data_IF_113927307581
#
_entry.id   IF_113927307581
#
_cell.length_a   1.000
_cell.length_b   1.000
_cell.length_c   1.000
_cell.angle_alpha   90.00
_cell.angle_beta   90.00
_cell.angle_gamma   90.00
#
_symmetry.space_group_name_H-M   'P 1'
#
loop_
_entity.id
_entity.type
_entity.pdbx_description
1 polymer ?
#
# COMPACT_ATOMS: atom_id res chain seq x y z
N UNK A 1 -11.36 18.56 0.76
CA UNK A 1 -10.35 18.07 -0.13
C UNK A 1 -10.73 17.22 -0.94
N UNK A 2 -10.27 17.28 -1.99
CA UNK A 2 -10.92 16.26 -3.40
C UNK A 2 -9.48 15.10 -3.17
N UNK A 3 -10.18 13.75 -2.96
CA UNK A 3 -8.70 12.94 -2.70
C UNK A 3 -8.33 12.31 -3.60
N UNK A 4 -8.84 12.68 -4.99
CA UNK A 4 -8.20 12.58 -6.31
C UNK A 4 -6.77 13.01 -6.49
N UNK A 5 -6.48 14.17 -5.74
CA UNK A 5 -5.40 14.65 -5.63
C UNK A 5 -4.22 14.54 -5.41
N UNK A 6 -4.03 13.44 -4.43
CA UNK A 6 -2.66 12.74 -3.36
C UNK A 6 -1.99 11.82 -3.81
N UNK A 7 -0.95 12.14 -4.23
CA UNK A 7 -0.20 11.63 -5.09
C UNK A 7 0.99 11.02 -4.17
N UNK A 8 1.28 10.95 -2.80
CA UNK A 8 1.90 10.49 -2.18
C UNK A 8 3.52 11.82 -2.51
N UNK A 9 3.91 11.71 -3.76
CA UNK A 9 5.01 12.05 -4.09
C UNK A 9 4.90 13.71 -3.75
N UNK A 10 3.94 14.44 -4.56
CA UNK A 10 4.15 15.71 -4.09
C UNK A 10 3.79 16.45 -2.82
N UNK A 11 3.15 15.61 -1.72
CA UNK A 11 3.34 15.51 -0.40
C UNK A 11 4.51 15.33 0.07
N UNK A 12 5.82 15.15 -0.51
CA UNK A 12 7.20 14.77 0.26
C UNK A 12 7.38 13.15 0.52
N UNK A 13 6.01 12.33 0.20
CA UNK A 13 6.41 10.78 0.37
C UNK A 13 7.41 10.26 -0.59
N UNK A 14 8.44 9.90 0.10
CA UNK A 14 8.77 8.51 -1.54
C UNK A 14 8.23 7.24 -1.43
N UNK A 15 7.57 6.74 -2.70
CA UNK A 15 7.07 5.66 -2.67
C UNK A 15 7.96 4.61 -3.46
N UNK A 16 8.25 3.56 -2.72
CA UNK A 16 9.11 2.97 -3.30
C UNK A 16 8.27 1.28 -3.55
N UNK A 17 8.33 1.12 -4.71
CA UNK A 17 7.46 -0.10 -5.12
C UNK A 17 8.54 -1.29 -5.55
N UNK A 18 8.67 -2.79 -4.78
CA UNK A 18 9.25 -3.91 -5.09
C UNK A 18 8.39 -4.93 -5.58
N UNK A 19 8.99 -6.19 -6.68
CA UNK A 19 8.38 -7.28 -6.49
C UNK A 19 9.24 -8.08 -6.91
N UNK A 20 9.45 -9.32 -6.12
CA UNK A 20 9.94 -10.25 -6.65
C UNK A 20 9.88 -11.06 -7.66
N UNK A 21 10.98 -11.47 -8.31
CA UNK A 21 10.90 -12.23 -10.01
C UNK A 21 11.22 -13.45 -9.73
N UNK A 22 10.90 -14.15 -9.53
CA UNK A 22 11.05 -15.90 -9.74
C UNK A 22 11.61 -16.02 -10.96
N UNK A 23 12.10 -17.89 -10.44
CA UNK A 23 13.05 -18.80 -11.72
C UNK A 23 11.62 -18.61 -13.06
N UNK A 24 10.67 -19.14 -12.01
CA UNK A 24 9.26 -19.17 -13.16
C UNK A 24 8.67 -18.18 -13.22
N UNK A 25 8.55 -16.67 -13.20
CA UNK A 25 8.23 -15.57 -13.51
C UNK A 25 8.73 -15.11 -14.67
N UNK A 26 8.06 -14.67 -15.73
CA UNK A 26 7.50 -13.96 -16.84
C UNK A 26 8.01 -12.62 -16.28
N UNK A 27 9.23 -11.90 -16.30
CA UNK A 27 9.89 -10.38 -16.08
C UNK A 27 8.67 -9.36 -16.76
N UNK A 28 8.13 -9.92 -18.39
CA UNK A 28 7.53 -8.83 -18.79
C UNK A 28 5.65 -8.56 -17.98
N UNK A 29 5.87 -9.77 -17.81
CA UNK A 29 4.12 -9.98 -16.62
C UNK A 29 4.03 -8.92 -15.70
N UNK A 30 6.00 -9.63 -14.71
CA UNK A 30 6.09 -8.94 -13.30
C UNK A 30 5.75 -7.50 -13.55
N UNK A 31 6.52 -6.75 -14.11
CA UNK A 31 6.17 -5.30 -14.69
C UNK A 31 4.93 -4.72 -15.46
N UNK A 32 4.42 -5.48 -15.80
CA UNK A 32 3.18 -4.96 -16.62
C UNK A 32 2.06 -5.11 -15.39
N UNK A 33 1.97 -6.16 -14.20
CA UNK A 33 1.75 -6.44 -13.09
C UNK A 33 1.68 -4.90 -12.08
N UNK A 34 3.12 -4.43 -12.22
CA UNK A 34 3.34 -3.21 -11.35
C UNK A 34 2.65 -2.45 -12.30
N UNK A 35 2.90 -1.74 -13.41
CA UNK A 35 2.02 -0.93 -14.38
C UNK A 35 1.03 -1.00 -14.46
N UNK A 36 -0.14 -2.14 -14.37
CA UNK A 36 -1.15 -1.77 -13.96
C UNK A 36 -1.64 -0.75 -12.98
N UNK A 37 -0.52 -0.84 -11.80
CA UNK A 37 -1.52 -0.05 -10.36
C UNK A 37 -0.45 0.88 -10.01
N UNK A 38 1.18 1.27 -10.96
CA UNK A 38 2.10 2.63 -11.38
C UNK A 38 2.35 2.50 -12.56
N UNK A 39 1.27 3.25 -13.33
CA UNK A 39 1.60 3.46 -14.45
C UNK A 39 2.66 4.12 -15.38
N UNK A 40 3.23 4.72 -14.06
CA UNK A 40 4.85 5.51 -14.45
C UNK A 40 6.04 4.60 -13.90
N UNK A 41 5.66 3.32 -13.47
CA UNK A 41 6.75 2.44 -12.96
C UNK A 41 7.71 2.31 -14.36
N UNK A 42 9.41 2.62 -14.30
CA UNK A 42 9.86 2.48 -15.40
C UNK A 42 11.40 1.74 -14.67
N UNK A 43 11.46 0.59 -15.55
CA UNK A 43 12.51 -0.06 -14.81
C UNK A 43 14.22 -0.37 -16.11
N UNK A 44 15.09 -0.51 -15.88
CA UNK A 44 15.92 -1.28 -16.43
C UNK A 44 16.73 -2.64 -15.74
N UNK A 45 16.28 -2.71 -15.14
CA UNK A 45 16.46 -4.02 -13.80
C UNK A 45 16.20 -5.41 -14.07
N UNK A 46 15.41 -5.69 -15.58
CA UNK A 46 15.61 -6.79 -16.39
C UNK A 46 16.26 -7.29 -17.22
N UNK A 47 17.16 -5.37 -17.73
CA UNK A 47 17.84 -6.07 -19.55
C UNK A 47 18.70 -7.05 -19.36
N UNK A 48 18.61 -8.02 -20.03
CA UNK A 48 19.04 -9.40 -20.44
C UNK A 48 18.87 -10.52 -19.37
N UNK A 49 17.94 -10.66 -18.82
CA UNK A 49 17.43 -11.57 -18.26
C UNK A 49 16.29 -12.37 -19.22
N UNK A 50 16.21 -13.48 -19.00
CA UNK A 50 15.42 -14.54 -19.90
C UNK A 50 14.64 -15.68 -18.95
N UNK A 51 13.40 -15.49 -19.82
CA UNK A 51 12.57 -16.56 -19.25
C UNK A 51 12.43 -17.79 -20.13
N UNK A 52 12.54 -19.12 -18.83
CA UNK A 52 12.82 -19.79 -17.80
C UNK A 52 14.49 -18.74 -17.21
N UNK A 53 14.15 -18.57 -16.30
CA UNK A 53 15.96 -17.92 -15.50
C UNK A 53 16.19 -18.83 -13.99
N UNK A 54 17.73 -18.86 -14.02
CA UNK A 54 18.13 -19.78 -12.88
C UNK A 54 17.58 -19.19 -11.36
N UNK A 55 17.92 -17.78 -11.66
CA UNK A 55 18.08 -17.14 -10.59
C UNK A 55 16.54 -15.84 -10.12
N UNK A 56 16.41 -15.65 -8.74
CA UNK A 56 15.07 -14.58 -8.30
C UNK A 56 16.25 -13.44 -8.35
N UNK A 57 15.65 -12.24 -8.73
CA UNK A 57 16.10 -10.86 -8.88
C UNK A 57 14.78 -9.87 -8.14
N UNK A 58 15.17 -9.21 -7.74
CA UNK A 58 13.79 -7.91 -6.96
C UNK A 58 13.98 -6.80 -8.11
N UNK A 59 12.68 -6.78 -8.73
CA UNK A 59 12.30 -5.61 -9.33
C UNK A 59 11.85 -4.71 -8.64
N UNK A 60 13.01 -3.44 -8.69
CA UNK A 60 12.07 -2.17 -7.51
C UNK A 60 12.74 -0.70 -8.31
N UNK A 61 11.39 0.15 -7.85
CA UNK A 61 11.54 1.81 -8.55
C UNK A 61 11.18 2.74 -7.21
N UNK A 62 11.87 3.43 -7.27
CA UNK A 62 11.58 4.66 -6.00
C UNK A 62 10.76 5.93 -6.56
N UNK A 63 9.95 6.77 -6.16
CA UNK A 63 9.26 7.72 -6.37
C UNK A 63 8.14 7.66 -7.46
N UNK A 64 7.91 6.53 -7.01
CA UNK A 64 6.64 6.42 -7.82
C UNK A 64 5.38 7.33 -7.62
N UNK A 65 4.35 7.09 -8.00
CA UNK A 65 3.18 8.16 -7.94
C UNK A 65 1.93 7.17 -7.28
N UNK A 66 1.21 7.30 -6.05
CA UNK A 66 0.41 7.21 -5.72
C UNK A 66 -1.24 7.17 -6.44
N UNK A 67 -1.73 8.21 -7.05
CA UNK A 67 -2.85 8.84 -7.46
C UNK A 67 -3.52 7.28 -8.09
N UNK A 68 -3.15 6.55 -9.33
CA UNK A 68 -3.87 5.66 -9.68
C UNK A 68 -4.28 4.57 -8.76
N UNK A 69 -3.00 4.09 -7.72
CA UNK A 69 -3.59 3.74 -6.69
C UNK A 69 -4.51 3.52 -5.43
N UNK A 70 -4.46 4.68 -5.23
CA UNK A 70 -5.40 5.75 -4.27
C UNK A 70 -6.99 5.09 -5.47
N UNK A 71 -7.32 6.24 -6.13
CA UNK A 71 -8.25 5.83 -7.19
C UNK A 71 -8.84 4.25 -7.47
N UNK A 72 -8.02 3.07 -7.55
CA UNK A 72 -8.38 1.69 -7.59
C UNK A 72 -8.87 1.56 -6.45
N UNK A 73 -8.41 1.37 -5.09
CA UNK A 73 -9.27 1.32 -4.25
C UNK A 73 -10.63 2.42 -3.79
N UNK A 74 -10.43 3.11 -4.08
CA UNK A 74 -12.29 4.04 -4.00
C UNK A 74 -12.60 3.36 -4.93
N UNK A 75 -12.42 3.45 -6.05
CA UNK A 75 -13.34 2.44 -7.17
C UNK A 75 -14.08 0.86 -6.55
N UNK A 76 -13.14 0.66 -5.99
CA UNK A 76 -13.27 -0.94 -5.07
C UNK A 76 -14.20 -0.88 -3.76
N UNK A 77 -14.29 0.70 -3.08
CA UNK A 77 -14.39 0.50 -2.34
C UNK A 77 -13.60 -0.19 -1.11
N UNK A 78 -12.16 -0.12 -0.87
CA UNK A 78 -11.63 -0.94 0.09
C UNK A 78 -11.22 0.02 0.89
N UNK A 79 -11.15 1.61 1.16
CA UNK A 79 -10.04 2.48 1.74
C UNK A 79 -10.19 2.30 2.94
N UNK A 80 -11.02 1.46 3.64
CA UNK A 80 -10.78 1.40 5.30
C UNK A 80 -9.64 0.01 4.81
N UNK A 81 -9.99 -1.02 4.76
CA UNK A 81 -9.07 -1.86 4.49
C UNK A 81 -7.63 -1.40 4.17
N UNK A 82 -7.82 -0.45 2.91
CA UNK A 82 -6.67 0.34 2.75
C UNK A 82 -5.79 0.60 3.79
N UNK A 83 -6.70 1.95 4.91
CA UNK A 83 -6.16 2.13 5.81
C UNK A 83 -5.43 1.17 6.92
N UNK A 84 -6.25 0.09 7.38
CA UNK A 84 -5.64 -0.55 8.12
C UNK A 84 -4.33 -1.60 7.75
N UNK A 85 -4.20 -1.55 6.33
CA UNK A 85 -3.09 -2.00 6.19
C UNK A 85 -1.60 -1.49 5.90
N UNK A 86 -1.97 0.04 5.41
CA UNK A 86 -0.77 0.72 5.62
C UNK A 86 -0.73 1.44 7.06
N UNK A 87 -1.64 1.65 8.05
CA UNK A 87 -1.21 1.86 9.58
C UNK A 87 -0.61 1.00 10.08
N UNK A 88 -0.92 -0.88 9.49
CA UNK A 88 -0.68 -1.51 10.80
C UNK A 88 1.08 -2.14 11.03
N UNK A 89 1.86 -1.84 10.27
CA UNK A 89 3.34 -1.63 9.99
C UNK A 89 3.59 -0.27 9.94
N UNK A 90 2.91 0.80 10.31
CA UNK A 90 3.02 2.53 10.58
C UNK A 90 4.17 2.25 11.82
N UNK A 91 5.37 3.56 11.45
CA UNK A 91 6.03 4.28 11.98
C UNK A 91 5.33 5.87 11.99
N UNK A 92 6.30 6.68 12.43
CA UNK A 92 6.24 8.34 12.49
C UNK A 92 6.26 7.89 10.80
N UNK A 93 7.36 7.48 10.40
CA UNK A 93 8.30 7.94 9.17
C UNK A 93 8.07 7.37 7.78
N UNK A 94 7.38 5.93 8.42
CA UNK A 94 7.58 4.95 7.30
C UNK A 94 6.46 3.79 7.09
N UNK A 95 6.25 2.97 6.38
CA UNK A 95 5.38 1.92 6.73
C UNK A 95 5.45 0.97 5.35
N UNK A 96 5.01 -0.16 5.44
CA UNK A 96 5.30 -0.85 4.09
C UNK A 96 4.13 -2.15 4.14
N UNK A 97 3.50 -2.17 3.31
CA UNK A 97 2.31 -2.98 3.06
C UNK A 97 2.79 -3.80 1.53
N UNK A 98 2.02 -5.26 1.14
CA UNK A 98 1.60 -6.14 0.16
C UNK A 98 0.47 -6.23 -0.30
N UNK A 99 0.43 -6.20 -1.71
CA UNK A 99 -0.68 -6.34 -2.29
C UNK A 99 -0.23 -7.87 -3.39
N UNK A 100 -1.41 -8.51 -3.92
CA UNK A 100 -1.23 -9.77 -4.52
C UNK A 100 -1.10 -9.43 -5.74
N UNK A 101 0.54 -10.00 -6.51
CA UNK A 101 0.58 -9.54 -8.04
C UNK A 101 -0.75 -9.91 -8.91
N UNK A 102 -1.24 -11.15 -8.35
CA UNK A 102 -2.63 -11.74 -9.46
C UNK A 102 -3.16 -10.74 -10.11
N UNK A 103 -3.78 -10.04 -8.64
CA UNK A 103 -4.72 -9.08 -8.76
C UNK A 103 -4.88 -8.10 -9.37
N UNK A 104 -3.27 -7.15 -9.02
CA UNK A 104 -2.40 -6.38 -9.80
C UNK A 104 -2.28 -6.43 -11.01
N UNK A 105 -2.38 -8.13 -11.98
CA UNK A 105 -1.76 -8.00 -13.02
C UNK A 105 -4.00 -8.29 -13.58
N UNK A 106 -4.53 -7.95 -12.98
CA UNK A 106 -6.04 -7.56 -14.09
C UNK A 106 -6.72 -6.17 -12.86
N UNK A 107 -5.67 -5.61 -12.97
CA UNK A 107 -5.92 -4.05 -12.64
C UNK A 107 -6.33 -3.75 -11.31
N UNK A 108 -6.58 -4.65 -10.47
CA UNK A 108 -7.09 -4.66 -9.04
C UNK A 108 -6.29 -4.92 -8.01
N UNK A 109 -6.30 -4.10 -6.84
CA UNK A 109 -6.03 -4.14 -5.52
C UNK A 109 -6.88 -5.21 -4.30
N UNK A 110 -6.00 -6.18 -3.90
CA UNK A 110 -6.05 -7.13 -3.05
C UNK A 110 -4.89 -7.22 -1.96
N UNK A 111 -4.98 -6.95 -0.80
CA UNK A 111 -4.57 -7.44 0.29
C UNK A 111 -4.43 -8.83 0.56
N UNK A 112 -3.07 -9.03 1.05
CA UNK A 112 -2.88 -10.60 2.00
C UNK A 112 -3.64 -10.58 3.30
N UNK A 113 -4.04 -11.79 3.39
CA UNK A 113 -4.68 -11.89 4.66
C UNK A 113 -3.13 -12.61 5.15
N UNK A 114 -2.87 -12.24 6.60
CA UNK A 114 -1.65 -12.75 7.42
C UNK A 114 -1.86 -13.66 7.81
N UNK A 115 -0.28 -14.71 7.34
CA UNK A 115 0.21 -15.82 7.59
C UNK A 115 -0.33 -16.63 6.06
N UNK A 116 -0.78 -15.93 4.84
CA UNK A 116 -1.19 -16.48 3.68
C UNK A 116 0.43 -16.05 2.89
N UNK A 117 0.96 -17.50 1.99
CA UNK A 117 1.56 -16.32 0.90
C UNK A 117 0.78 -16.66 -0.58
N UNK A 118 0.75 -15.77 -1.26
CA UNK A 118 -0.38 -15.98 -2.30
C UNK A 118 0.61 -16.98 -3.35
N UNK A 119 -0.36 -17.29 -4.35
CA UNK A 119 0.29 -18.28 -5.24
C UNK A 119 0.97 -16.88 -6.57
N UNK A 120 1.70 -16.90 -7.12
CA UNK A 120 2.37 -15.58 -8.39
C UNK A 120 2.26 -14.87 -7.64
N UNK A 121 3.22 -14.22 -5.88
CA UNK A 121 3.82 -13.52 -5.91
C UNK A 121 3.06 -11.98 -5.43
N UNK A 122 3.79 -11.21 -4.65
CA UNK A 122 3.41 -10.22 -4.18
C UNK A 122 4.05 -8.68 -4.97
N UNK A 123 3.41 -7.87 -4.57
CA UNK A 123 4.27 -6.41 -4.70
C UNK A 123 4.16 -5.56 -3.64
N UNK A 124 5.92 -5.29 -3.17
CA UNK A 124 5.72 -4.61 -2.16
C UNK A 124 5.48 -3.09 -2.01
N UNK A 125 4.73 -2.41 -1.24
CA UNK A 125 4.47 -0.91 -1.45
C UNK A 125 5.51 0.07 0.37
N UNK A 126 6.38 0.41 0.03
CA UNK A 126 7.00 1.02 0.57
C UNK A 126 6.09 2.57 0.68
N UNK A 127 6.83 3.00 1.93
CA UNK A 127 6.05 4.77 1.90
C UNK A 127 6.68 5.11 2.90
N UNK A 128 7.66 5.94 2.23
CA UNK A 128 8.84 6.98 3.55
C UNK A 128 8.27 8.22 3.64
N UNK A 129 8.79 9.05 4.44
CA UNK A 129 7.98 10.61 4.51
C UNK A 129 7.79 11.35 6.13
N UNK A 130 7.87 12.36 5.98
CA UNK A 130 7.08 13.01 7.36
C UNK A 130 5.95 13.20 6.84
N UNK A 131 4.89 13.71 8.24
CA UNK A 131 3.56 13.38 8.64
C UNK A 131 2.85 12.10 7.79
N UNK A 132 3.19 11.39 7.62
CA UNK A 132 2.76 9.78 6.69
C UNK A 132 1.37 9.38 7.55
N UNK A 133 1.21 9.20 8.77
CA UNK A 133 0.06 9.08 9.32
C UNK A 133 -1.04 9.97 8.72
N UNK A 134 -0.69 11.29 9.03
CA UNK A 134 -1.65 12.16 8.71
C UNK A 134 -2.78 12.12 6.89
N UNK A 135 -1.14 12.02 6.40
CA UNK A 135 -1.69 11.84 4.83
C UNK A 135 -1.77 10.42 4.59
N UNK A 136 -1.83 9.22 5.00
CA UNK A 136 -2.48 8.41 4.65
C UNK A 136 -4.32 8.06 5.59
N UNK A 137 -4.12 9.28 5.98
CA UNK A 137 -5.82 9.48 6.70
C UNK A 137 -6.39 10.20 5.52
N UNK A 138 -5.95 11.23 5.32
CA UNK A 138 -6.19 11.86 3.84
C UNK A 138 -6.56 11.62 2.65
N UNK A 139 -5.58 10.11 2.09
CA UNK A 139 -5.55 9.60 1.21
C UNK A 139 -6.76 8.73 0.96
N UNK A 140 -7.31 8.18 2.62
CA UNK A 140 -8.00 7.02 2.58
C UNK A 140 -9.31 7.62 2.79
N UNK A 141 -9.64 8.66 2.85
CA UNK A 141 -10.40 9.61 4.01
C UNK A 141 -11.90 9.70 2.64
N UNK A 142 -13.20 9.09 3.17
CA UNK A 142 -14.30 8.89 2.40
C UNK A 142 -15.53 9.31 2.96
N UNK A 143 -16.82 10.02 2.16
CA UNK A 143 -17.27 10.53 2.90
C UNK A 143 -18.17 9.19 3.97
N UNK A 144 -18.23 8.09 3.76
CA UNK A 144 -18.17 7.51 4.88
C UNK A 144 -18.43 7.58 6.30
N UNK A 145 -17.32 8.47 6.84
CA UNK A 145 -16.57 9.01 7.49
C UNK A 145 -16.76 9.98 8.09
N UNK A 146 -17.98 10.61 7.73
CA UNK A 146 -18.68 11.87 8.33
C UNK A 146 -19.66 11.18 9.37
N UNK A 147 -20.19 10.11 8.90
CA UNK A 147 -21.36 9.51 10.14
C UNK A 147 -20.53 8.44 10.60
N UNK A 148 -19.69 7.94 10.55
CA UNK A 148 -18.77 6.50 11.32
C UNK A 148 -17.28 7.33 11.52
N UNK A 149 -16.71 7.51 12.01
CA UNK A 149 -15.43 8.68 12.24
C UNK A 149 -14.71 7.22 12.27
N UNK A 150 -13.39 7.32 11.58
CA UNK A 150 -12.55 6.32 11.45
C UNK A 150 -10.75 6.96 11.15
N UNK A 151 -9.95 6.97 12.53
CA UNK A 151 -8.94 7.30 12.07
C UNK A 151 -7.80 6.05 12.60
N UNK A 152 -6.56 6.41 12.11
CA UNK A 152 -5.25 5.08 12.41
C UNK A 152 -5.39 5.14 14.16
N UNK A 153 -5.40 4.10 14.26
CA UNK A 153 -4.68 3.03 15.63
C UNK A 153 -6.81 3.29 16.31
N UNK A 154 -7.53 3.99 16.11
CA UNK A 154 -9.13 3.57 16.65
C UNK A 154 -9.15 2.71 17.22
N UNK A 155 -8.78 1.24 16.30
CA UNK A 155 -8.98 -0.12 16.58
C UNK A 155 -8.33 -0.42 18.20
N UNK A 156 -7.30 0.15 18.55
CA UNK A 156 -6.08 0.11 19.61
C UNK A 156 -7.00 0.87 20.80
N UNK A 157 -8.11 1.84 20.45
CA UNK A 157 -8.49 2.47 21.76
C UNK A 157 -9.82 2.38 22.43
N UNK A 158 -10.01 0.77 22.11
CA UNK A 158 -11.01 -0.02 23.18
C UNK A 158 -9.86 -1.22 23.44
N UNK A 159 -9.93 -1.50 24.68
CA UNK A 159 -9.71 -2.56 25.50
C UNK A 159 -9.83 -3.60 24.93
N UNK A 160 -9.40 -5.06 25.39
CA UNK A 160 -9.89 -6.63 24.88
C UNK A 160 -11.15 -6.67 25.67
N UNK A 161 -11.45 -5.98 26.76
CA UNK A 161 -12.94 -5.95 27.39
C UNK A 161 -14.47 -5.39 26.94
N UNK A 162 -13.64 -4.34 25.77
CA UNK A 162 -14.56 -3.36 25.34
C UNK A 162 -15.02 -2.25 26.09
N UNK A 163 -14.17 -1.90 26.76
CA UNK A 163 -14.14 -0.52 27.24
C UNK A 163 -13.28 0.38 26.63
N UNK A 164 -13.58 1.76 26.62
CA UNK A 164 -13.19 3.21 25.52
C UNK A 164 -12.09 3.33 26.34
N UNK A 165 -10.83 3.55 26.00
CA UNK A 165 -9.64 4.32 26.76
C UNK A 165 -9.85 5.86 26.97
N UNK A 166 -10.20 6.18 27.83
CA UNK A 166 -10.07 7.48 28.26
C UNK A 166 -9.26 8.03 28.10
N UNK A 167 -9.04 9.24 27.24
CA UNK A 167 -7.64 10.09 27.60
C UNK A 167 -8.18 11.21 28.55
N UNK A 168 -8.03 10.98 29.39
CA UNK A 168 -8.33 12.07 30.93
C UNK A 168 -7.10 11.82 31.88
N UNK A 169 -6.09 12.60 31.89
CA UNK A 169 -5.31 12.82 33.09
C UNK A 169 -5.75 12.94 34.83
N UNK A 170 -5.11 12.08 35.54
CA UNK A 170 -5.78 12.19 36.87
C UNK A 170 -4.22 12.73 36.85
N UNK A 171 -4.32 14.70 37.07
CA UNK A 171 -3.43 15.75 37.68
C UNK A 171 -4.28 15.66 39.06
N UNK A 172 -3.24 14.69 39.69
CA UNK A 172 -3.16 15.05 41.30
C UNK A 172 -1.77 14.67 41.74
#
# INVERSE_FOLDING_TARGET
MDQMRLSGRDEGINVVVSSLCAACDDPEKVIQSIKNIFPDFETTTYENQTFPSAQKYLITEGDQNMSNFIQIVNDQRILDTTMDHMAFGLSDRNTRFNISRQAAAAGKIAFLIPGETPFGGVIEIQLIGDDLPQWIEAATWHSGRQYVPRGIGDEFAMRKDGEVRHWHANDR
#
